data_IF_401534943668
#
_entry.id   IF_401534943668
#
_cell.length_a   1.000
_cell.length_b   1.000
_cell.length_c   1.000
_cell.angle_alpha   90.00
_cell.angle_beta   90.00
_cell.angle_gamma   90.00
#
_symmetry.space_group_name_H-M   'P 1'
#
loop_
_entity.id
_entity.type
_entity.pdbx_description
1 polymer ?
#
# COMPACT_ATOMS: atom_id res chain seq x y z
N UNK A 1 -17.75 -3.10 -17.15
CA UNK A 1 -15.85 -3.35 -16.91
C UNK A 1 -15.91 -2.09 -16.91
N UNK A 2 -15.87 -1.02 -17.59
CA UNK A 2 -15.25 0.58 -17.70
C UNK A 2 -16.19 1.33 -16.08
N UNK A 3 -17.06 1.42 -15.92
CA UNK A 3 -17.67 2.21 -14.84
C UNK A 3 -17.58 1.27 -13.81
N UNK A 4 -17.57 0.16 -13.77
CA UNK A 4 -17.02 -0.69 -12.66
C UNK A 4 -15.54 -0.38 -12.02
N UNK A 5 -14.83 -0.68 -12.82
CA UNK A 5 -13.02 -0.15 -12.66
C UNK A 5 -13.84 1.39 -12.13
N UNK A 6 -14.19 2.06 -12.66
CA UNK A 6 -14.09 3.62 -12.56
C UNK A 6 -14.36 3.71 -10.70
N UNK A 7 -15.81 3.64 -10.27
CA UNK A 7 -15.85 3.25 -9.36
C UNK A 7 -15.05 2.39 -8.31
N UNK A 8 -14.17 1.28 -8.33
CA UNK A 8 -13.53 0.61 -7.58
C UNK A 8 -12.00 1.72 -7.62
N UNK A 9 -11.51 2.51 -8.69
CA UNK A 9 -10.61 3.62 -8.57
C UNK A 9 -11.00 4.57 -7.41
N UNK A 10 -11.96 5.03 -7.38
CA UNK A 10 -12.65 6.14 -6.81
C UNK A 10 -12.27 5.83 -5.07
N UNK A 11 -13.21 4.57 -5.03
CA UNK A 11 -13.27 4.01 -3.54
C UNK A 11 -11.94 3.74 -2.68
N UNK A 12 -11.08 3.05 -3.61
CA UNK A 12 -9.71 2.69 -3.65
C UNK A 12 -8.80 4.21 -3.19
N UNK A 13 -8.63 4.96 -3.98
CA UNK A 13 -8.25 6.02 -3.99
C UNK A 13 -8.71 7.00 -2.39
N UNK A 14 -10.18 6.79 -2.63
CA UNK A 14 -10.68 7.81 -1.34
C UNK A 14 -10.08 7.13 -0.22
N UNK A 15 -10.37 5.52 -0.34
CA UNK A 15 -9.22 4.91 1.09
C UNK A 15 -7.85 5.29 1.43
N UNK A 16 -7.26 5.43 0.11
CA UNK A 16 -5.88 5.58 0.41
C UNK A 16 -5.57 7.32 1.29
N UNK A 17 -6.49 8.14 0.44
CA UNK A 17 -6.70 9.52 0.63
C UNK A 17 -6.95 9.81 2.34
N UNK A 18 -7.62 8.75 2.68
CA UNK A 18 -7.85 8.47 4.37
C UNK A 18 -6.97 8.07 4.99
N UNK A 19 -6.32 7.14 4.37
CA UNK A 19 -5.16 6.34 5.36
C UNK A 19 -3.89 7.08 5.70
N UNK A 20 -3.83 7.89 4.83
CA UNK A 20 -2.65 9.16 4.69
C UNK A 20 -2.73 10.18 5.42
N UNK A 21 -4.31 11.01 5.51
CA UNK A 21 -4.46 11.95 6.20
C UNK A 21 -4.62 11.17 7.84
N UNK A 22 -5.38 9.86 8.20
CA UNK A 22 -4.91 9.49 9.79
C UNK A 22 -3.88 9.31 9.67
N UNK A 23 -2.88 8.78 8.75
CA UNK A 23 -1.40 8.60 9.41
C UNK A 23 -0.33 9.68 10.12
N UNK A 24 -1.37 11.09 9.64
CA UNK A 24 -0.04 12.14 9.13
C UNK A 24 0.27 12.42 11.32
N UNK A 25 -0.57 11.87 11.76
CA UNK A 25 -0.15 12.67 13.37
C UNK A 25 0.97 11.34 14.41
N UNK A 26 0.40 10.18 13.63
CA UNK A 26 1.63 9.25 13.82
C UNK A 26 2.86 9.23 13.10
N UNK A 27 2.93 9.73 11.63
CA UNK A 27 3.84 9.43 10.69
C UNK A 27 5.36 10.05 11.29
N UNK A 28 5.91 11.09 12.18
CA UNK A 28 7.14 11.36 12.68
C UNK A 28 7.58 10.29 13.43
N UNK A 29 6.68 9.66 14.60
CA UNK A 29 7.00 8.66 15.54
C UNK A 29 7.18 7.56 14.49
N UNK A 30 6.50 6.87 13.24
CA UNK A 30 6.11 5.94 13.11
C UNK A 30 7.86 5.74 11.97
N UNK A 31 7.85 6.67 11.26
CA UNK A 31 9.22 6.95 10.01
C UNK A 31 10.29 7.97 10.35
N UNK A 32 10.17 8.84 11.48
CA UNK A 32 10.89 9.74 11.44
C UNK A 32 12.66 9.19 11.96
N UNK A 33 13.75 10.48 11.82
CA UNK A 33 14.94 9.93 12.87
C UNK A 33 14.71 9.90 14.50
N UNK A 34 13.47 11.04 14.89
CA UNK A 34 13.22 10.87 16.18
C UNK A 34 12.25 10.13 16.64
N UNK A 35 11.71 9.16 15.91
CA UNK A 35 10.80 7.91 15.81
C UNK A 35 11.47 6.92 16.24
N UNK A 36 10.31 5.56 16.61
CA UNK A 36 10.79 4.05 17.21
C UNK A 36 12.20 3.66 16.44
N UNK A 37 12.36 4.04 14.50
CA UNK A 37 13.79 3.60 14.14
C UNK A 37 14.49 4.72 13.85
N UNK A 38 15.19 5.28 14.44
CA UNK A 38 15.76 6.80 14.55
C UNK A 38 17.03 5.87 13.81
N UNK A 39 17.72 5.02 13.56
CA UNK A 39 18.51 4.57 12.31
C UNK A 39 17.75 3.84 11.29
N UNK A 40 17.70 4.33 10.12
CA UNK A 40 17.19 3.56 9.12
C UNK A 40 18.19 2.02 8.96
N UNK A 41 19.49 2.46 9.25
CA UNK A 41 20.36 0.88 8.96
C UNK A 41 20.11 -0.03 9.67
N UNK A 42 19.04 0.02 10.97
CA UNK A 42 18.67 -0.82 12.11
C UNK A 42 17.69 -2.07 11.00
N UNK A 43 17.32 -1.40 10.29
CA UNK A 43 15.78 -2.16 9.61
C UNK A 43 16.47 -3.16 8.59
N UNK A 44 15.96 -4.73 8.61
CA UNK A 44 16.22 -5.48 7.95
C UNK A 44 16.35 -5.02 6.24
N UNK A 45 15.65 -4.45 5.67
CA UNK A 45 15.40 -4.03 4.53
C UNK A 45 15.75 -2.59 4.12
N UNK A 46 16.85 -2.16 4.78
CA UNK A 46 17.86 -1.15 4.40
C UNK A 46 18.63 -1.26 3.06
N UNK A 47 18.80 -0.74 2.18
CA UNK A 47 19.74 -0.46 0.94
C UNK A 47 19.06 -0.81 -0.14
N UNK A 48 18.23 -1.89 0.08
CA UNK A 48 17.35 -2.82 -1.06
C UNK A 48 16.66 -1.94 -1.66
N UNK A 49 15.53 -0.72 -1.40
CA UNK A 49 14.75 -0.05 -2.15
C UNK A 49 15.26 1.24 -1.94
N UNK A 50 15.26 2.07 -3.38
CA UNK A 50 15.79 3.61 -3.36
C UNK A 50 14.84 4.61 -2.36
N UNK A 51 15.39 4.88 -1.49
CA UNK A 51 14.77 5.25 -0.42
C UNK A 51 15.34 6.80 0.06
N UNK A 52 14.03 7.74 0.14
CA UNK A 52 15.00 9.10 -0.09
C UNK A 52 14.60 9.85 1.61
N UNK A 53 13.66 8.68 2.52
CA UNK A 53 13.54 8.83 3.94
C UNK A 53 14.99 8.00 4.64
N UNK A 54 15.72 7.54 3.41
CA UNK A 54 17.66 7.30 4.47
C UNK A 54 18.64 8.09 4.61
N UNK A 55 17.96 9.63 3.67
CA UNK A 55 18.66 10.90 3.62
C UNK A 55 17.92 11.83 4.36
N UNK A 56 17.00 12.12 4.04
CA UNK A 56 15.84 12.87 4.59
C UNK A 56 14.55 12.98 5.56
N UNK A 57 15.32 12.55 6.52
CA UNK A 57 13.91 11.77 8.11
C UNK A 57 13.91 12.11 9.14
N UNK A 58 13.62 13.53 8.80
CA UNK A 58 13.28 14.47 9.82
C UNK A 58 11.63 14.39 10.20
N UNK A 59 11.23 14.63 10.89
CA UNK A 59 9.74 14.57 11.23
C UNK A 59 8.84 15.41 10.21
N UNK A 60 9.39 16.83 9.72
CA UNK A 60 8.62 17.53 8.74
C UNK A 60 8.51 16.71 7.15
N UNK A 61 10.13 16.46 7.04
CA UNK A 61 10.05 15.33 5.45
C UNK A 61 9.42 13.98 5.34
N UNK A 62 8.99 13.53 6.77
CA UNK A 62 7.61 12.68 6.76
C UNK A 62 6.27 13.54 6.38
N UNK A 63 6.18 14.34 7.11
CA UNK A 63 4.87 14.96 6.86
C UNK A 63 4.57 15.11 5.53
N UNK A 64 5.78 15.81 4.87
CA UNK A 64 5.60 16.51 3.72
C UNK A 64 5.97 15.07 2.77
N UNK A 65 6.44 14.05 2.55
CA UNK A 65 5.83 12.63 2.47
C UNK A 65 4.15 12.32 2.32
N UNK A 66 4.17 12.68 3.12
CA UNK A 66 2.75 11.95 3.78
C UNK A 66 1.95 12.85 2.77
N UNK A 67 2.05 14.07 2.72
CA UNK A 67 1.40 15.34 2.24
C UNK A 67 1.28 14.70 0.62
N UNK A 68 2.67 14.40 -0.35
CA UNK A 68 2.52 14.11 -1.17
C UNK A 68 2.14 13.03 -1.48
N UNK A 69 2.04 11.84 -0.29
CA UNK A 69 1.10 10.41 -0.57
C UNK A 69 -0.76 10.98 -0.99
N UNK A 70 -1.34 12.10 -0.07
CA UNK A 70 -2.05 12.50 0.18
C UNK A 70 -2.97 13.34 -1.60
N UNK A 71 -1.54 14.22 -1.95
CA UNK A 71 -2.24 14.67 -2.89
C UNK A 71 -2.14 13.81 -4.73
N UNK A 72 -1.57 13.12 -4.50
CA UNK A 72 -1.31 12.08 -5.38
C UNK A 72 -2.77 10.72 -5.32
N UNK A 73 -2.68 10.63 -3.97
CA UNK A 73 -4.21 9.63 -3.91
C UNK A 73 -5.56 10.64 -4.31
N UNK A 74 -6.02 11.68 -4.05
CA UNK A 74 -6.77 12.62 -4.45
C UNK A 74 -6.65 12.72 -5.70
N UNK A 75 -5.42 12.66 -6.61
CA UNK A 75 -5.37 13.07 -7.67
C UNK A 75 -5.51 11.80 -8.67
N UNK A 76 -5.13 10.62 -7.79
CA UNK A 76 -5.65 9.09 -8.22
C UNK A 76 -7.62 8.73 -8.57
N UNK A 77 -8.01 9.54 -7.12
CA UNK A 77 -9.13 9.39 -6.72
C UNK A 77 -10.27 10.27 -8.28
N UNK A 78 -9.48 10.81 -8.46
CA UNK A 78 -9.86 12.10 -9.63
C UNK A 78 -9.66 11.82 -11.08
N UNK A 79 -8.82 10.50 -11.44
CA UNK A 79 -8.31 9.86 -12.39
C UNK A 79 -7.48 10.99 -12.91
N UNK A 80 -7.16 11.79 -12.35
CA UNK A 80 -6.00 13.03 -13.15
C UNK A 80 -4.71 12.76 -13.01
N UNK A 81 -3.85 12.29 -14.39
CA UNK A 81 -2.70 11.84 -14.21
C UNK A 81 -2.83 10.19 -13.86
N UNK A 82 -3.44 9.55 -13.30
CA UNK A 82 -3.63 8.23 -12.68
C UNK A 82 -2.92 7.37 -12.39
N UNK A 83 -1.90 7.52 -13.45
CA UNK A 83 -0.91 6.13 -14.27
C UNK A 83 0.08 6.50 -13.19
N UNK A 84 0.78 8.36 -13.26
CA UNK A 84 1.36 8.60 -12.74
C UNK A 84 0.90 8.73 -11.08
N UNK A 85 0.37 9.16 -10.54
CA UNK A 85 -0.26 8.92 -9.42
C UNK A 85 0.07 7.55 -8.63
N UNK A 86 -1.00 6.46 -9.06
CA UNK A 86 -0.80 4.85 -8.89
C UNK A 86 0.80 4.62 -8.70
N UNK A 87 1.89 5.18 -9.90
CA UNK A 87 3.20 4.97 -9.55
C UNK A 87 4.21 5.78 -8.23
N UNK A 88 3.37 6.72 -8.41
CA UNK A 88 4.12 7.85 -6.99
C UNK A 88 3.46 6.99 -5.39
N UNK A 89 2.18 6.43 -5.39
CA UNK A 89 1.64 5.96 -4.30
C UNK A 89 2.41 4.54 -3.88
N UNK A 90 2.41 4.24 -5.03
CA UNK A 90 3.32 2.74 -4.58
C UNK A 90 4.59 2.98 -4.26
N UNK A 91 5.53 3.77 -4.96
CA UNK A 91 6.56 4.21 -4.79
C UNK A 91 6.82 4.80 -2.98
N UNK A 92 6.08 5.49 -2.31
CA UNK A 92 5.68 6.10 -1.74
C UNK A 92 5.35 5.29 -0.27
N UNK A 93 4.58 4.25 -0.80
CA UNK A 93 3.88 3.08 0.20
C UNK A 93 5.06 2.19 0.61
N UNK A 94 6.02 2.06 -0.72
CA UNK A 94 7.29 1.16 -0.56
C UNK A 94 8.29 1.58 0.39
N UNK A 95 8.78 2.99 0.13
CA UNK A 95 9.34 3.60 1.03
C UNK A 95 9.36 3.72 2.42
N UNK A 96 8.27 3.76 2.53
CA UNK A 96 7.22 4.36 4.30
C UNK A 96 7.74 2.71 4.64
N UNK A 97 7.77 1.81 4.11
CA UNK A 97 8.08 0.21 4.50
C UNK A 97 8.93 -0.32 4.84
N UNK A 98 10.04 0.07 4.00
CA UNK A 98 11.37 0.33 3.97
C UNK A 98 12.18 1.03 4.92
N UNK A 99 11.39 2.13 5.50
CA UNK A 99 11.83 3.14 6.92
C UNK A 99 11.19 2.88 7.80
N UNK A 100 10.29 1.58 8.00
CA UNK A 100 9.76 1.09 9.06
C UNK A 100 9.69 -0.62 9.01
N UNK A 101 10.55 -1.49 9.12
CA UNK A 101 9.44 -2.62 8.70
C UNK A 101 8.52 -3.25 9.37
N UNK A 102 8.59 -2.70 10.70
CA UNK A 102 7.61 -2.94 11.99
C UNK A 102 6.05 -2.31 11.62
N UNK A 103 5.65 -1.68 10.73
CA UNK A 103 4.58 -1.25 9.72
C UNK A 103 3.96 -2.53 9.24
N UNK A 104 4.66 -3.32 9.26
CA UNK A 104 4.39 -4.68 8.25
C UNK A 104 2.71 -5.07 8.30
N UNK A 105 2.18 -5.50 7.56
CA UNK A 105 0.55 -6.19 7.28
C UNK A 105 0.71 -6.92 6.35
N UNK A 106 -0.22 -8.06 6.27
CA UNK A 106 -0.35 -8.63 4.91
C UNK A 106 -1.14 -7.56 4.00
N UNK A 107 -1.64 -7.08 4.48
CA UNK A 107 -2.40 -5.66 3.03
C UNK A 107 -1.20 -5.33 2.43
N UNK A 108 0.02 -4.89 2.91
CA UNK A 108 0.96 -3.66 1.99
C UNK A 108 1.15 -4.53 0.74
N UNK A 109 1.88 -5.98 0.37
CA UNK A 109 1.52 -6.57 -0.95
C UNK A 109 1.05 -6.12 -2.07
N UNK A 110 -0.30 -6.44 -1.40
CA UNK A 110 -1.36 -6.46 -2.00
C UNK A 110 -1.91 -4.58 -2.63
N UNK A 111 -2.06 -4.20 -1.88
CA UNK A 111 -2.06 -2.81 -1.82
C UNK A 111 -0.69 -2.02 -3.23
N UNK A 112 0.20 -2.55 -3.05
CA UNK A 112 1.47 -2.31 -3.50
C UNK A 112 1.66 -3.16 -5.07
N UNK A 113 0.49 -4.26 -5.03
CA UNK A 113 -0.09 -5.08 -6.65
C UNK A 113 -0.98 -4.07 -7.79
N UNK A 114 -2.00 -3.76 -6.55
CA UNK A 114 -3.20 -3.21 -6.90
C UNK A 114 -2.65 -1.71 -7.40
N UNK A 115 -1.72 -1.11 -7.09
CA UNK A 115 -1.23 0.11 -7.74
C UNK A 115 -0.74 0.34 -9.11
N UNK A 116 0.52 -1.15 -8.83
CA UNK A 116 0.93 -1.52 -10.15
C UNK A 116 0.39 -2.04 -11.15
N UNK A 117 -0.51 -3.02 -10.70
CA UNK A 117 -1.54 -3.37 -12.26
C UNK A 117 -2.56 -2.37 -12.57
N UNK A 118 -2.93 -1.12 -12.00
CA UNK A 118 -3.34 0.18 -12.03
C UNK A 118 -2.80 1.28 -13.30
N UNK A 119 -1.29 0.92 -12.91
CA UNK A 119 -0.35 2.02 -13.90
C UNK A 119 -0.40 1.21 -15.49
N UNK A 120 -1.13 -0.28 -15.27
CA UNK A 120 -0.87 -0.93 -16.36
C UNK A 120 -2.61 -0.87 -17.85
N UNK A 121 -3.26 -0.13 -16.65
CA UNK A 121 -4.76 -0.09 -17.21
C UNK A 121 -4.73 1.16 -18.14
N UNK A 122 -4.87 1.29 -19.49
CA UNK A 122 -5.43 2.39 -19.94
C UNK A 122 -6.04 3.53 -19.32
N UNK A 123 -5.31 4.69 -19.34
CA UNK A 123 -6.49 6.06 -19.37
C UNK A 123 -7.59 6.27 -19.84
N UNK A 124 -8.42 7.67 -19.39
CA UNK A 124 -9.80 7.96 -19.74
C UNK A 124 -10.93 7.00 -19.83
N UNK A 125 -11.05 6.35 -18.66
CA UNK A 125 -12.12 5.78 -17.75
C UNK A 125 -13.18 6.18 -17.55
N UNK A 126 -14.06 6.20 -17.19
CA UNK A 126 -15.65 6.49 -16.62
C UNK A 126 -15.34 7.47 -15.54
N UNK A 127 -15.61 8.40 -15.31
CA UNK A 127 -15.88 9.57 -14.11
C UNK A 127 -14.29 9.86 -13.82
N UNK A 128 -13.36 9.78 -14.64
CA UNK A 128 -11.78 10.20 -14.62
C UNK A 128 -12.05 12.04 -15.35
N UNK A 129 -10.96 12.69 -14.57
CA UNK A 129 -10.83 14.23 -15.02
C UNK A 129 -9.65 14.00 -16.54
N UNK A 130 -8.84 12.85 -16.54
CA UNK A 130 -8.19 13.25 -17.94
C UNK A 130 -9.35 12.97 -19.14
N UNK A 131 -8.95 13.15 -20.56
CA UNK A 131 -8.97 13.42 -21.44
C UNK A 131 -9.76 11.58 -21.64
N UNK A 132 -11.02 11.89 -21.83
CA UNK A 132 -11.93 10.28 -22.10
C UNK A 132 -11.55 9.31 -23.15
N UNK A 133 -11.42 8.39 -23.22
CA UNK A 133 -10.80 7.41 -24.24
C UNK A 133 -11.66 6.45 -24.45
N UNK A 134 -12.84 6.67 -25.91
CA UNK A 134 -13.83 6.14 -26.57
C UNK A 134 -13.47 4.46 -26.52
N UNK A 135 -12.13 4.02 -26.96
CA UNK A 135 -11.56 2.81 -26.92
C UNK A 135 -10.99 2.44 -25.68
N UNK A 136 -11.30 2.79 -24.58
CA UNK A 136 -10.55 2.36 -22.81
C UNK A 136 -11.27 0.91 -22.68
N UNK A 137 -10.50 -0.17 -22.71
CA UNK A 137 -10.80 -1.47 -22.44
C UNK A 137 -9.88 -2.28 -21.00
N UNK A 138 -10.38 -3.03 -20.35
CA UNK A 138 -9.81 -3.65 -19.26
C UNK A 138 -8.55 -4.84 -19.96
N UNK A 139 -7.57 -4.31 -19.51
CA UNK A 139 -6.90 -5.97 -19.96
C UNK A 139 -7.63 -6.78 -19.29
N UNK A 140 -7.96 -8.04 -20.09
CA UNK A 140 -8.18 -9.33 -19.60
C UNK A 140 -7.71 -10.29 -18.41
N UNK A 141 -6.52 -9.76 -18.66
CA UNK A 141 -5.06 -10.84 -17.78
C UNK A 141 -5.14 -9.93 -16.04
N UNK A 142 -5.47 -8.98 -16.37
CA UNK A 142 -5.26 -8.00 -15.02
C UNK A 142 -5.99 -8.86 -13.53
N UNK A 143 -7.31 -9.09 -13.81
CA UNK A 143 -8.32 -9.57 -12.99
C UNK A 143 -7.44 -11.00 -12.33
N UNK A 144 -7.50 -12.04 -13.40
CA UNK A 144 -6.44 -13.23 -13.38
C UNK A 144 -5.50 -12.80 -12.03
N UNK A 145 -4.50 -12.40 -12.95
CA UNK A 145 -3.15 -12.11 -12.20
C UNK A 145 -3.84 -11.60 -10.78
N UNK A 146 -4.39 -10.74 -10.59
CA UNK A 146 -4.54 -10.20 -8.96
C UNK A 146 -5.27 -11.55 -8.15
N UNK A 147 -6.36 -12.22 -8.60
CA UNK A 147 -6.98 -12.91 -8.04
C UNK A 147 -5.82 -14.55 -7.64
N UNK A 148 -4.89 -14.59 -8.58
CA UNK A 148 -4.18 -15.36 -8.72
C UNK A 148 -3.25 -15.42 -7.27
N UNK A 149 -2.29 -14.48 -7.34
CA UNK A 149 -1.43 -13.83 -6.76
C UNK A 149 -2.24 -13.48 -5.08
N UNK A 150 -3.55 -13.11 -5.01
CA UNK A 150 -4.35 -13.14 -3.88
C UNK A 150 -4.46 -14.62 -3.36
N UNK A 151 -5.11 -15.49 -3.98
CA UNK A 151 -5.33 -16.58 -4.19
C UNK A 151 -3.32 -17.89 -3.41
N UNK A 152 -2.95 -17.52 -4.50
CA UNK A 152 -1.36 -17.83 -3.44
C UNK A 152 -1.15 -17.15 -2.19
N UNK A 153 -1.17 -15.98 -2.08
CA UNK A 153 -0.74 -15.70 -0.67
C UNK A 153 -1.80 -16.15 0.51
N UNK A 154 -2.85 -16.24 0.02
CA UNK A 154 -3.85 -17.09 0.83
C UNK A 154 -3.63 -18.68 1.19
N UNK A 155 -3.32 -19.08 0.35
CA UNK A 155 -3.11 -20.42 0.63
C UNK A 155 -1.65 -20.67 1.25
N UNK A 156 -0.92 -19.76 0.70
CA UNK A 156 0.32 -19.92 1.97
C UNK A 156 0.42 -19.49 3.55
N UNK A 157 -0.77 -18.15 3.57
CA UNK A 157 -0.38 -18.32 5.07
C UNK A 157 -1.40 -19.24 5.61
N UNK A 158 -2.48 -20.09 4.85
CA UNK A 158 -2.97 -21.10 5.50
C UNK A 158 -2.01 -22.38 5.59
N UNK A 159 -1.26 -22.89 4.82
CA UNK A 159 -0.19 -23.39 5.18
C UNK A 159 0.37 -23.57 6.01
N UNK A 160 0.85 -22.30 6.28
CA UNK A 160 1.87 -22.04 7.75
C UNK A 160 1.45 -21.90 8.85
N UNK A 161 -0.26 -21.87 8.99
CA UNK A 161 -1.32 -21.95 9.68
C UNK A 161 -0.98 -23.53 10.86
N UNK A 162 -1.92 -24.30 9.26
CA UNK A 162 -1.99 -25.69 9.09
C UNK A 162 -0.65 -26.16 9.64
N UNK A 163 0.56 -25.82 9.54
CA UNK A 163 1.88 -26.08 10.09
C UNK A 163 2.21 -25.77 11.82
N UNK A 164 1.41 -24.43 12.25
CA UNK A 164 1.62 -24.59 13.52
C UNK A 164 1.01 -25.26 14.47
N UNK A 165 1.61 -26.06 15.94
CA UNK A 165 0.97 -26.29 16.47
C UNK A 165 -0.21 -25.71 17.65
N UNK A 166 -0.05 -24.29 17.60
CA UNK A 166 -0.92 -23.32 18.40
C UNK A 166 -2.62 -23.06 17.59
N UNK A 167 -2.39 -23.12 16.03
CA UNK A 167 -3.78 -22.69 15.28
C UNK A 167 -4.23 -24.29 14.63
N UNK A 168 -3.28 -25.64 15.10
CA UNK A 168 -4.06 -26.94 14.53
C UNK A 168 -4.85 -27.14 16.35
N UNK A 169 -4.10 -26.84 17.44
CA UNK A 169 -4.66 -26.87 18.61
C UNK A 169 -5.58 -26.14 19.18
N UNK A 170 -6.01 -24.76 18.51
CA UNK A 170 -7.31 -23.94 18.83
C UNK A 170 -6.74 -22.70 19.64
N UNK A 171 -5.08 -22.94 20.31
CA UNK A 171 -4.68 -22.14 21.25
C UNK A 171 -4.32 -20.66 20.91
N UNK A 172 -3.84 -20.51 19.25
CA UNK A 172 -3.80 -19.67 18.60
C UNK A 172 -4.15 -18.53 19.17
N UNK A 173 -5.74 -18.38 19.35
CA UNK A 173 -6.18 -16.76 19.95
C UNK A 173 -6.15 -16.32 21.38
N UNK A 174 -6.12 -17.54 22.02
CA UNK A 174 -5.77 -17.36 23.48
C UNK A 174 -4.23 -17.11 23.24
N UNK A 175 -3.45 -17.24 22.71
CA UNK A 175 -1.86 -16.96 22.77
C UNK A 175 -1.37 -15.35 22.26
N UNK A 176 -2.55 -15.05 21.54
CA UNK A 176 -2.61 -13.62 20.60
C UNK A 176 -3.29 -12.69 21.71
N UNK A 177 -4.34 -12.72 22.53
CA UNK A 177 -5.05 -12.52 23.46
C UNK A 177 -4.55 -11.81 25.07
N UNK A 178 -3.76 -12.94 25.47
CA UNK A 178 -2.86 -13.24 26.22
C UNK A 178 -1.67 -12.20 25.83
N UNK A 179 -1.00 -11.79 24.71
CA UNK A 179 0.11 -11.36 24.62
C UNK A 179 0.32 -10.19 24.84
N UNK A 180 1.24 -9.89 25.92
CA UNK A 180 1.33 -8.29 26.60
C UNK A 180 1.81 -7.05 25.61
N UNK A 181 1.92 -7.76 24.74
CA UNK A 181 2.21 -6.78 23.41
C UNK A 181 1.22 -6.32 22.21
N UNK A 182 0.36 -7.48 22.26
CA UNK A 182 -0.81 -7.41 21.16
C UNK A 182 -1.81 -6.33 21.51
#
# INVERSE_FOLDING_TARGET
MNSQFALFRIFFGAFLTWHFIALIPYGPELFSNEGIISDPALNPTYGIFPNHLYFWDTPMAVTVTLGIAILASVSFTLGWARRTSAVVLWFIITALFHRNNLTSNPSLPYLGLILILTTLIPAGENFSLSRKNENWFMPRWIIPIASLLLALGYTFSGWTKLSSPSWVEGGAFAHVLNNPLA
#
